data_IF_623744940269
#
_entry.id   IF_623744940269
#
_cell.length_a   1.000
_cell.length_b   1.000
_cell.length_c   1.000
_cell.angle_alpha   90.00
_cell.angle_beta   90.00
_cell.angle_gamma   90.00
#
_symmetry.space_group_name_H-M   'P 1'
#
loop_
_entity.id
_entity.type
_entity.pdbx_description
1 polymer ?
#
# COMPACT_ATOMS: atom_id res chain seq x y z
N UNK A 1 37.28 -21.79 -73.28
CA UNK A 1 36.63 -21.02 -72.60
C UNK A 1 35.53 -22.05 -71.46
N UNK A 2 35.97 -21.25 -70.39
CA UNK A 2 35.08 -22.17 -69.39
C UNK A 2 34.14 -20.73 -68.75
N UNK A 3 32.81 -21.05 -68.60
CA UNK A 3 31.76 -20.24 -68.29
C UNK A 3 31.24 -21.02 -66.48
N UNK A 4 31.69 -20.23 -65.43
CA UNK A 4 31.16 -20.07 -64.23
C UNK A 4 30.23 -19.86 -64.27
N UNK A 5 29.09 -20.26 -63.59
CA UNK A 5 27.76 -20.07 -63.74
C UNK A 5 27.51 -19.21 -62.11
N UNK A 6 27.57 -17.99 -61.73
CA UNK A 6 27.78 -17.99 -60.17
C UNK A 6 25.64 -18.31 -59.87
N UNK A 7 25.15 -18.45 -59.17
CA UNK A 7 24.15 -18.83 -58.14
C UNK A 7 23.74 -17.86 -57.15
N UNK A 8 22.72 -16.71 -57.49
CA UNK A 8 23.18 -15.88 -56.30
C UNK A 8 21.91 -16.41 -55.59
N UNK A 9 22.07 -16.74 -54.60
CA UNK A 9 21.03 -17.02 -53.44
C UNK A 9 20.54 -15.81 -52.63
N UNK A 10 19.73 -15.24 -53.38
CA UNK A 10 18.57 -14.28 -52.44
C UNK A 10 18.21 -14.95 -50.31
N UNK A 11 18.63 -14.05 -50.10
CA UNK A 11 18.09 -14.71 -48.32
C UNK A 11 17.00 -13.71 -48.40
N UNK A 12 15.95 -14.03 -48.50
CA UNK A 12 14.61 -13.49 -48.19
C UNK A 12 14.54 -13.41 -46.45
N UNK A 13 14.97 -12.08 -45.35
CA UNK A 13 14.79 -11.94 -44.05
C UNK A 13 13.22 -12.09 -43.83
N UNK A 14 12.68 -12.69 -43.55
CA UNK A 14 10.91 -12.64 -43.28
C UNK A 14 11.33 -12.19 -41.91
N UNK A 15 11.26 -10.88 -42.04
CA UNK A 15 11.17 -10.39 -40.39
C UNK A 15 9.55 -10.68 -40.27
N UNK A 16 9.76 -11.52 -39.03
CA UNK A 16 8.33 -11.51 -38.31
C UNK A 16 7.43 -10.26 -37.74
N UNK A 17 6.32 -10.35 -38.19
CA UNK A 17 5.33 -9.47 -37.13
C UNK A 17 5.74 -9.51 -35.45
N UNK A 18 6.85 -7.65 -35.37
CA UNK A 18 6.88 -7.41 -34.05
C UNK A 18 5.56 -7.59 -32.94
N UNK A 19 5.41 -8.77 -32.39
CA UNK A 19 4.63 -8.65 -31.45
C UNK A 19 4.61 -7.74 -30.65
N UNK A 20 3.52 -6.63 -30.54
CA UNK A 20 3.67 -5.39 -29.73
C UNK A 20 3.94 -6.57 -28.42
N UNK A 21 4.66 -6.20 -27.59
CA UNK A 21 5.24 -6.89 -26.28
C UNK A 21 4.00 -6.13 -25.37
N UNK A 22 2.98 -6.93 -24.79
CA UNK A 22 1.64 -6.17 -24.12
C UNK A 22 2.53 -5.35 -22.88
N UNK A 23 1.93 -3.96 -22.80
CA UNK A 23 2.52 -3.47 -21.81
C UNK A 23 2.37 -3.64 -20.16
N UNK A 24 3.43 -4.11 -19.23
CA UNK A 24 2.83 -4.77 -18.31
C UNK A 24 3.84 -3.52 -16.92
N UNK A 25 3.12 -3.95 -16.18
CA UNK A 25 3.57 -3.04 -14.85
C UNK A 25 3.98 -4.27 -13.64
N UNK A 26 5.46 -3.73 -12.93
CA UNK A 26 5.97 -4.52 -11.91
C UNK A 26 5.48 -3.49 -10.56
N UNK A 27 5.71 -4.05 -9.14
CA UNK A 27 5.32 -3.52 -8.67
C UNK A 27 6.02 -1.85 -7.85
N UNK A 28 5.24 -1.07 -7.94
CA UNK A 28 5.96 0.34 -7.74
C UNK A 28 6.88 0.38 -6.46
N UNK A 29 7.22 -0.47 -5.44
CA UNK A 29 7.62 -0.64 -4.51
C UNK A 29 8.40 -1.63 -3.88
N UNK A 30 9.30 -1.28 -3.37
CA UNK A 30 10.71 -2.53 -2.80
C UNK A 30 10.25 -2.60 -1.94
N UNK A 31 9.29 -3.87 -1.35
CA UNK A 31 8.62 -3.86 -0.15
C UNK A 31 8.44 -5.56 0.20
N UNK A 32 8.82 -5.88 0.98
CA UNK A 32 7.73 -7.51 1.66
C UNK A 32 6.00 -7.37 1.82
N UNK A 33 5.36 -7.19 0.32
CA UNK A 33 3.99 -7.66 0.23
C UNK A 33 3.27 -8.17 1.69
N UNK A 34 2.14 -7.72 1.90
CA UNK A 34 1.66 -8.17 3.22
C UNK A 34 1.87 -8.37 4.36
N UNK A 35 3.65 -7.75 4.96
CA UNK A 35 4.26 -7.84 5.73
C UNK A 35 4.97 -6.55 6.20
N UNK A 36 5.46 -5.62 5.14
CA UNK A 36 6.04 -4.16 5.06
C UNK A 36 5.28 -3.54 4.48
N UNK A 37 4.21 -3.50 3.36
CA UNK A 37 3.45 -2.74 2.33
C UNK A 37 2.25 -3.98 2.28
N UNK A 38 1.09 -2.94 1.99
CA UNK A 38 0.34 -2.99 1.13
C UNK A 38 -0.92 -2.72 0.89
N UNK A 39 -1.60 -3.04 -0.41
CA UNK A 39 -2.89 -1.99 -1.23
C UNK A 39 -3.93 -1.37 -0.09
N UNK A 40 -3.64 -0.14 0.49
CA UNK A 40 -4.80 0.43 0.69
C UNK A 40 -5.77 1.50 -0.07
N UNK A 41 -5.89 1.75 -0.54
CA UNK A 41 -6.98 2.06 -1.78
C UNK A 41 -6.40 1.71 -3.56
N UNK A 42 -7.69 1.58 -4.01
CA UNK A 42 -7.65 0.84 -5.58
C UNK A 42 -7.99 2.59 -6.50
N UNK A 43 -8.09 2.65 -7.69
CA UNK A 43 -8.58 3.72 -8.21
C UNK A 43 -10.27 3.35 -8.12
N UNK A 44 -10.89 4.91 -7.94
CA UNK A 44 -12.50 5.08 -8.36
C UNK A 44 -13.11 4.66 -9.81
N UNK A 45 -13.84 3.40 -9.64
CA UNK A 45 -14.54 3.40 -10.56
C UNK A 45 -16.25 3.78 -10.97
N UNK A 46 -16.55 4.67 -10.15
CA UNK A 46 -18.04 5.03 -9.69
C UNK A 46 -17.73 6.60 -8.94
N UNK A 47 -17.03 7.83 -10.21
CA UNK A 47 -17.57 9.07 -9.62
C UNK A 47 -18.35 9.83 -8.91
N UNK A 48 -18.54 10.42 -8.26
CA UNK A 48 -19.59 10.43 -7.03
C UNK A 48 -19.45 10.06 -5.33
N UNK A 49 -20.83 10.44 -4.85
CA UNK A 49 -20.77 9.69 -3.88
C UNK A 49 -21.09 7.76 -3.36
N UNK A 50 -21.14 7.17 -4.75
CA UNK A 50 -20.75 6.10 -4.78
C UNK A 50 -19.28 5.22 -4.99
N UNK A 51 -18.52 6.00 -5.09
CA UNK A 51 -16.95 5.46 -4.83
C UNK A 51 -16.52 4.08 -4.63
N UNK A 52 -16.20 3.20 -6.41
CA UNK A 52 -16.06 1.89 -5.77
C UNK A 52 -15.05 1.40 -6.57
N UNK A 53 -14.20 0.08 -5.95
CA UNK A 53 -12.74 -0.10 -6.67
C UNK A 53 -13.31 -1.08 -8.35
N UNK A 54 -12.52 -1.77 -8.48
CA UNK A 54 -12.84 -2.29 -9.91
C UNK A 54 -13.56 -3.57 -9.58
N UNK A 55 -13.46 -4.09 -7.40
CA UNK A 55 -14.31 -5.21 -7.67
C UNK A 55 -15.75 -4.93 -7.07
N UNK A 56 -16.11 -3.64 -7.27
CA UNK A 56 -17.18 -2.99 -6.74
C UNK A 56 -17.11 -2.50 -5.17
N UNK A 57 -16.23 -2.69 -4.67
CA UNK A 57 -15.74 -2.68 -3.08
C UNK A 57 -15.61 -1.48 -2.72
N UNK A 58 -15.17 -1.16 -1.40
CA UNK A 58 -15.26 0.53 -0.95
C UNK A 58 -13.99 0.99 -0.70
N UNK A 59 -13.04 0.01 -0.83
CA UNK A 59 -11.21 0.43 -0.73
C UNK A 59 -11.10 1.56 -1.94
N UNK A 60 -12.03 2.36 -1.76
CA UNK A 60 -11.48 4.24 -2.82
C UNK A 60 -12.68 4.84 -2.22
N UNK A 61 -12.01 6.18 -2.19
CA UNK A 61 -12.99 7.22 -2.24
C UNK A 61 -13.33 8.21 -3.39
N UNK A 62 -13.87 8.77 -3.75
CA UNK A 62 -14.49 9.59 -4.88
C UNK A 62 -13.44 10.51 -5.11
N UNK A 63 -13.09 10.28 -6.96
CA UNK A 63 -11.85 10.62 -7.52
C UNK A 63 -10.78 10.51 -7.41
N UNK A 64 -10.41 9.23 -6.24
CA UNK A 64 -9.13 8.17 -6.31
C UNK A 64 -8.42 7.74 -7.91
N UNK A 65 -7.82 8.59 -8.10
CA UNK A 65 -7.01 8.06 -9.62
C UNK A 65 -5.92 7.26 -9.66
N UNK A 66 -5.50 6.23 -8.80
CA UNK A 66 -5.00 5.39 -8.80
C UNK A 66 -4.82 4.72 -7.52
N UNK A 67 -3.61 3.91 -7.61
CA UNK A 67 -3.47 2.63 -6.49
C UNK A 67 -2.48 3.11 -5.31
N UNK A 68 -3.11 3.19 -4.13
CA UNK A 68 -2.17 3.90 -3.10
C UNK A 68 -1.36 1.98 -2.25
N UNK A 69 -0.01 2.36 -2.52
CA UNK A 69 0.67 1.39 -1.83
C UNK A 69 0.99 1.47 -0.06
N UNK A 70 0.67 1.77 0.89
CA UNK A 70 1.33 2.05 2.31
C UNK A 70 2.36 1.29 2.23
N UNK A 71 3.48 1.79 3.22
CA UNK A 71 3.51 1.45 4.32
C UNK A 71 3.25 1.44 5.91
N UNK A 72 4.09 0.89 6.63
CA UNK A 72 3.22 0.84 8.27
C UNK A 72 2.81 2.29 8.64
N UNK A 73 4.40 3.24 8.55
CA UNK A 73 4.09 4.13 9.54
C UNK A 73 5.18 5.48 9.05
N UNK A 74 5.17 6.75 9.27
CA UNK A 74 6.36 7.88 8.88
C UNK A 74 7.45 7.19 8.65
N UNK A 75 8.34 6.34 10.08
CA UNK A 75 9.32 5.90 10.00
C UNK A 75 9.85 4.54 9.18
N UNK A 76 9.52 4.37 8.54
CA UNK A 76 8.99 3.01 7.68
C UNK A 76 9.74 3.69 6.31
N UNK A 77 10.93 2.72 5.97
CA UNK A 77 11.69 3.19 5.02
C UNK A 77 11.14 1.98 3.82
N UNK A 78 10.71 2.49 2.58
CA UNK A 78 10.91 1.42 1.10
C UNK A 78 11.10 2.65 0.31
N UNK A 79 11.82 1.80 -1.00
CA UNK A 79 11.89 2.19 -2.52
C UNK A 79 10.91 2.58 -3.02
N UNK A 80 10.60 3.42 -3.33
CA UNK A 80 9.68 3.91 -4.98
C UNK A 80 10.60 3.50 -6.12
N UNK A 81 10.01 2.03 -6.84
CA UNK A 81 10.81 1.59 -8.06
C UNK A 81 9.82 1.89 -9.05
N UNK A 82 10.99 2.04 -10.07
CA UNK A 82 9.65 2.40 -11.63
C UNK A 82 9.06 0.68 -12.20
N UNK A 83 7.84 1.17 -12.18
CA UNK A 83 7.00 -0.39 -12.42
C UNK A 83 6.96 -0.85 -13.84
N UNK A 84 7.67 0.25 -14.68
CA UNK A 84 7.88 -0.31 -15.96
C UNK A 84 9.40 0.89 -16.62
N UNK A 85 10.03 -0.21 -17.82
CA UNK A 85 10.61 0.47 -18.76
C UNK A 85 10.73 2.27 -18.95
N UNK A 86 11.00 2.87 -19.25
CA UNK A 86 10.87 4.35 -19.70
C UNK A 86 11.95 5.28 -19.42
N UNK A 87 10.94 6.51 -20.03
CA UNK A 87 11.79 7.71 -19.59
C UNK A 87 11.55 8.67 -18.72
N UNK A 88 12.30 9.27 -17.91
CA UNK A 88 11.39 10.19 -17.05
C UNK A 88 11.38 11.60 -17.63
N UNK A 89 10.33 12.22 -17.53
CA UNK A 89 9.34 13.22 -17.73
C UNK A 89 9.04 14.08 -17.56
N UNK A 90 8.55 14.29 -16.53
CA UNK A 90 8.42 14.90 -14.88
C UNK A 90 8.97 14.78 -13.90
N UNK A 91 9.46 15.85 -12.83
CA UNK A 91 9.68 15.70 -11.11
C UNK A 91 9.03 16.49 -10.52
N UNK A 92 8.79 16.10 -9.19
CA UNK A 92 8.46 17.36 -8.38
C UNK A 92 9.43 17.21 -7.19
N UNK A 93 10.34 18.19 -6.42
CA UNK A 93 11.06 17.69 -5.27
C UNK A 93 11.14 19.09 -4.35
N UNK A 94 11.36 18.74 -3.23
CA UNK A 94 11.28 20.02 -2.11
C UNK A 94 9.81 20.26 -1.77
N UNK A 95 8.83 19.17 -1.35
CA UNK A 95 7.66 19.29 -0.89
C UNK A 95 7.80 18.61 0.23
N UNK A 96 7.25 19.44 1.81
CA UNK A 96 7.86 18.99 2.88
C UNK A 96 7.19 17.41 3.17
N UNK A 97 7.44 16.60 3.90
CA UNK A 97 6.65 15.45 4.16
C UNK A 97 5.70 15.33 5.62
N UNK A 98 4.32 16.03 5.11
CA UNK A 98 3.74 16.29 6.27
C UNK A 98 2.09 15.45 5.71
N UNK A 99 1.44 15.03 6.90
CA UNK A 99 0.34 14.06 6.68
C UNK A 99 -0.84 15.09 6.40
N UNK A 100 -1.97 15.03 5.65
CA UNK A 100 -2.80 15.92 4.98
C UNK A 100 -3.61 15.52 5.20
N UNK A 101 -4.10 16.12 6.98
CA UNK A 101 -5.07 15.68 7.85
C UNK A 101 -6.74 16.52 8.11
N UNK A 102 -5.96 17.81 7.96
CA UNK A 102 -7.15 18.41 8.08
C UNK A 102 -7.52 19.53 6.57
N UNK A 103 -8.66 19.87 6.46
CA UNK A 103 -8.95 20.95 5.26
C UNK A 103 -7.93 21.91 4.93
N UNK A 104 -7.45 22.30 5.71
CA UNK A 104 -6.28 23.70 5.82
C UNK A 104 -5.16 22.75 5.49
N UNK A 105 -4.51 21.44 5.71
CA UNK A 105 -3.75 20.97 5.54
C UNK A 105 -3.36 20.75 3.60
N UNK A 106 -4.65 20.14 3.18
CA UNK A 106 -4.94 20.22 1.91
C UNK A 106 -4.94 21.48 0.97
N UNK A 107 -5.85 22.79 1.50
CA UNK A 107 -5.67 23.72 0.88
C UNK A 107 -4.56 24.05 0.86
N UNK A 108 -3.34 24.15 1.88
CA UNK A 108 -2.22 24.66 1.52
C UNK A 108 -1.19 23.53 0.42
N UNK A 109 -1.77 22.52 0.29
CA UNK A 109 -1.10 21.73 -0.93
C UNK A 109 -1.82 21.56 -2.30
N UNK A 110 -3.09 22.56 -2.57
CA UNK A 110 -3.44 22.47 -3.61
C UNK A 110 -2.81 22.98 -4.97
N UNK A 111 -3.16 22.23 -6.16
CA UNK A 111 -2.34 22.19 -7.65
C UNK A 111 -0.83 21.48 -7.26
N UNK A 112 -0.52 20.88 -5.77
CA UNK A 112 0.56 19.98 -5.82
C UNK A 112 0.46 19.25 -4.85
N UNK A 113 -0.54 18.24 -5.00
CA UNK A 113 -1.66 17.27 -4.62
C UNK A 113 -0.52 16.19 -4.85
N UNK A 114 -0.27 15.81 -5.39
CA UNK A 114 0.95 14.44 -6.02
C UNK A 114 2.22 14.59 -5.28
N UNK A 115 2.72 15.77 -4.27
CA UNK A 115 3.49 16.41 -3.82
C UNK A 115 4.65 16.18 -4.26
N UNK A 116 5.60 15.47 -3.79
CA UNK A 116 7.02 14.99 -4.41
C UNK A 116 7.08 13.63 -5.64
N UNK A 117 7.01 13.80 -6.62
CA UNK A 117 6.68 12.48 -7.71
C UNK A 117 7.72 12.61 -8.79
N UNK A 118 7.51 11.39 -9.50
CA UNK A 118 8.08 10.93 -11.08
C UNK A 118 7.15 10.85 -11.56
N UNK A 119 7.24 11.14 -12.93
CA UNK A 119 6.52 11.13 -14.29
C UNK A 119 7.39 10.31 -15.06
N UNK A 120 6.94 8.58 -15.75
CA UNK A 120 7.70 7.77 -16.65
C UNK A 120 7.10 7.62 -17.94
N UNK A 121 7.56 8.37 -18.80
CA UNK A 121 6.87 8.12 -20.47
C UNK A 121 6.87 6.86 -20.93
N UNK A 122 6.30 5.82 -21.51
CA UNK A 122 6.59 4.82 -22.07
C UNK A 122 6.36 4.45 -23.36
N UNK A 123 6.27 3.25 -24.06
CA UNK A 123 6.10 3.26 -25.53
C UNK A 123 4.52 2.89 -25.08
N UNK A 124 3.95 3.01 -26.39
CA UNK A 124 2.45 3.35 -26.71
C UNK A 124 1.74 3.65 -26.12
N UNK A 125 2.74 5.27 -25.93
CA UNK A 125 1.84 5.91 -24.96
C UNK A 125 1.28 6.27 -23.73
N UNK A 126 1.79 5.18 -23.11
CA UNK A 126 1.51 5.02 -21.96
C UNK A 126 2.50 6.08 -20.58
N UNK A 127 1.80 6.08 -19.66
CA UNK A 127 2.98 6.92 -18.50
C UNK A 127 2.57 6.39 -17.13
N UNK A 128 3.34 6.79 -16.37
CA UNK A 128 3.19 5.68 -14.55
C UNK A 128 3.51 7.52 -14.25
N UNK A 129 2.73 7.52 -12.83
CA UNK A 129 3.20 8.61 -12.20
C UNK A 129 3.18 8.26 -10.93
N UNK A 130 3.90 8.69 -10.16
CA UNK A 130 4.33 7.84 -9.14
C UNK A 130 4.49 9.26 -7.80
N UNK A 131 3.50 9.13 -6.43
CA UNK A 131 3.22 10.63 -5.89
C UNK A 131 3.57 10.44 -4.10
N UNK A 132 3.86 11.04 -3.67
CA UNK A 132 3.68 11.23 -2.09
C UNK A 132 5.49 10.87 -1.64
N UNK A 133 6.15 10.65 -2.81
CA UNK A 133 7.84 10.43 -2.28
C UNK A 133 8.11 11.57 -1.02
N UNK A 134 9.04 10.40 -0.71
CA UNK A 134 9.48 11.46 0.53
C UNK A 134 10.72 12.58 0.23
N UNK A 135 10.94 13.75 0.84
CA UNK A 135 11.11 14.83 0.61
C UNK A 135 12.73 15.06 0.14
N UNK A 136 13.48 15.25 -0.92
CA UNK A 136 14.75 15.31 -0.90
C UNK A 136 14.91 13.46 -1.48
N UNK A 137 14.44 12.75 -1.61
CA UNK A 137 14.53 10.79 -1.72
C UNK A 137 14.69 10.71 -3.61
N UNK A 138 14.45 11.96 -4.24
CA UNK A 138 13.95 11.73 -6.06
C UNK A 138 15.81 11.46 -6.39
N UNK A 139 15.91 10.11 -7.10
CA UNK A 139 17.40 9.49 -7.30
C UNK A 139 17.58 9.60 -9.29
N UNK A 140 16.73 10.63 -9.51
CA UNK A 140 16.57 10.40 -10.91
C UNK A 140 16.10 11.92 -11.50
N UNK A 141 16.47 12.36 -12.79
CA UNK A 141 16.75 13.46 -13.16
C UNK A 141 15.73 13.15 -14.39
N UNK A 142 14.75 14.27 -15.10
CA UNK A 142 14.47 14.41 -16.54
C UNK A 142 15.42 14.06 -17.27
N UNK A 143 14.53 12.96 -18.26
CA UNK A 143 15.35 12.82 -19.55
C UNK A 143 15.99 11.12 -19.11
N UNK A 144 16.72 11.06 -18.01
CA UNK A 144 16.86 9.95 -17.73
C UNK A 144 15.87 8.46 -18.01
N UNK A 145 16.36 7.41 -18.79
CA UNK A 145 16.29 6.17 -19.46
C UNK A 145 16.18 5.22 -17.93
N UNK A 146 14.95 4.45 -17.87
CA UNK A 146 15.09 3.76 -16.56
C UNK A 146 14.49 2.27 -16.57
N UNK A 147 15.24 1.37 -16.19
CA UNK A 147 14.43 -0.06 -16.07
C UNK A 147 13.10 -0.60 -15.73
N UNK A 148 12.42 -1.08 -15.47
CA UNK A 148 11.44 -1.74 -14.29
C UNK A 148 12.54 -2.21 -12.96
N UNK A 149 12.03 -1.72 -12.09
CA UNK A 149 12.44 -2.02 -10.89
C UNK A 149 13.79 -0.88 -10.50
N UNK A 150 13.77 -0.08 -11.15
CA UNK A 150 15.33 0.82 -10.81
C UNK A 150 14.58 1.88 -9.61
N UNK A 151 15.73 1.91 -8.66
CA UNK A 151 14.89 3.27 -7.78
C UNK A 151 14.41 4.40 -8.54
N UNK A 152 13.98 5.14 -7.82
CA UNK A 152 12.97 6.32 -8.15
C UNK A 152 13.34 7.04 -7.06
N UNK A 153 12.91 6.79 -5.75
CA UNK A 153 13.38 7.65 -4.52
C UNK A 153 12.46 6.48 -3.46
N UNK A 154 11.82 7.53 -2.35
CA UNK A 154 11.45 6.56 -1.30
C UNK A 154 9.70 6.94 -0.87
N UNK A 155 9.69 6.22 -0.41
CA UNK A 155 8.30 6.37 0.27
C UNK A 155 8.26 7.32 0.90
N UNK A 156 7.16 8.54 1.45
CA UNK A 156 6.85 9.48 2.21
C UNK A 156 5.52 9.82 2.23
N UNK A 157 5.37 10.95 2.71
CA UNK A 157 4.49 11.73 2.93
C UNK A 157 3.79 13.07 2.65
N UNK A 158 4.66 13.51 1.44
CA UNK A 158 4.69 14.92 0.80
C UNK A 158 3.06 15.03 -0.13
N UNK A 159 2.60 16.10 -0.68
CA UNK A 159 1.30 16.25 -0.67
C UNK A 159 0.19 16.47 -0.45
N UNK A 160 -1.15 15.96 -0.65
CA UNK A 160 -2.52 15.17 -0.25
C UNK A 160 -2.20 13.68 0.28
N UNK A 161 -1.53 13.66 1.06
CA UNK A 161 -1.22 11.89 1.97
C UNK A 161 -1.91 12.11 3.17
N UNK A 162 -2.73 11.12 3.55
CA UNK A 162 -3.37 10.84 4.55
C UNK A 162 -2.41 9.69 5.61
N UNK A 163 -1.50 8.74 4.83
CA UNK A 163 -0.48 7.96 5.47
C UNK A 163 0.70 7.88 4.51
N UNK A 164 1.48 7.28 5.11
CA UNK A 164 2.53 6.76 4.52
C UNK A 164 2.51 5.94 3.03
N UNK A 165 2.51 6.98 1.76
CA UNK A 165 2.45 5.10 0.66
C UNK A 165 3.14 5.89 -0.22
N UNK A 166 3.56 4.95 -1.33
CA UNK A 166 3.14 5.62 -2.94
C UNK A 166 2.04 5.22 -3.45
N UNK A 167 1.76 5.76 -4.40
CA UNK A 167 0.81 6.69 -4.94
C UNK A 167 0.99 6.29 -6.45
N UNK A 168 0.40 5.09 -7.23
CA UNK A 168 0.78 4.80 -8.82
C UNK A 168 -0.74 5.67 -9.62
N UNK A 169 -0.42 6.47 -10.44
CA UNK A 169 -1.40 6.12 -11.55
C UNK A 169 -1.07 6.33 -12.55
N UNK A 170 -1.90 5.60 -13.55
CA UNK A 170 -2.09 5.24 -14.84
C UNK A 170 -2.46 5.82 -16.25
N UNK A 171 -2.08 6.61 -17.19
CA UNK A 171 -2.21 7.07 -18.07
C UNK A 171 -2.03 6.25 -19.51
N UNK A 172 -3.02 6.35 -20.64
CA UNK A 172 -2.35 6.27 -22.03
C UNK A 172 -2.92 7.40 -22.50
N UNK A 173 -2.20 8.03 -23.56
CA UNK A 173 -2.61 8.87 -24.14
C UNK A 173 -3.65 10.19 -23.69
N UNK A 174 -3.05 10.86 -22.46
CA UNK A 174 -3.87 11.42 -21.48
C UNK A 174 -5.06 11.25 -20.68
N UNK A 175 -5.64 9.58 -21.15
CA UNK A 175 -6.99 8.62 -20.48
C UNK A 175 -6.26 7.99 -19.43
N UNK A 176 -6.91 8.69 -18.44
CA UNK A 176 -6.93 7.40 -17.09
C UNK A 176 -7.19 6.12 -17.12
N UNK A 177 -6.37 5.28 -17.03
CA UNK A 177 -6.39 3.92 -16.30
C UNK A 177 -6.19 3.29 -15.66
N UNK A 178 -7.20 2.03 -14.78
CA UNK A 178 -7.09 1.26 -14.02
C UNK A 178 -6.41 -0.11 -14.05
N UNK A 179 -4.69 -0.26 -13.21
CA UNK A 179 -4.13 -1.15 -13.76
C UNK A 179 -4.47 -2.86 -13.30
N UNK A 180 -6.25 -2.85 -12.58
CA UNK A 180 -6.42 -3.69 -12.21
C UNK A 180 -7.76 -4.06 -13.45
N UNK A 181 -8.21 -3.68 -14.05
CA UNK A 181 -9.01 -3.85 -15.11
C UNK A 181 -8.65 -3.43 -16.70
N UNK A 182 -7.54 -2.67 -16.56
CA UNK A 182 -6.72 -2.46 -17.99
C UNK A 182 -7.71 -1.21 -18.91
N UNK A 183 -8.66 -1.20 -18.30
CA UNK A 183 -9.61 0.10 -19.03
C UNK A 183 -10.02 1.33 -18.24
N UNK A 184 -11.07 2.41 -18.93
CA UNK A 184 -11.29 2.94 -18.08
C UNK A 184 -12.31 2.74 -16.95
N UNK A 185 -11.87 3.27 -15.53
CA UNK A 185 -12.79 2.86 -14.26
C UNK A 185 -13.94 2.71 -14.64
N UNK A 186 -14.90 1.66 -15.25
CA UNK A 186 -16.18 2.09 -15.37
C UNK A 186 -17.32 0.65 -15.77
N UNK A 187 -16.44 0.02 -15.54
CA UNK A 187 -17.13 -1.87 -15.12
C UNK A 187 -16.31 -2.56 -13.88
N UNK A 188 -17.20 -3.33 -13.27
CA UNK A 188 -16.71 -4.19 -12.34
C UNK A 188 -16.48 -5.40 -12.78
N UNK A 189 -15.66 -6.40 -12.26
CA UNK A 189 -15.30 -7.69 -12.72
C UNK A 189 -14.69 -8.02 -14.25
N UNK A 190 -13.21 -7.09 -14.71
CA UNK A 190 -13.11 -7.22 -15.59
C UNK A 190 -11.45 -7.89 -15.42
N UNK A 191 -11.34 -8.81 -14.60
CA UNK A 191 -9.94 -9.15 -14.05
C UNK A 191 -9.18 -9.51 -15.06
N UNK A 192 -9.45 -9.87 -16.57
CA UNK A 192 -9.06 -10.45 -18.13
C UNK A 192 -8.05 -9.58 -18.18
N UNK A 193 -7.49 -8.42 -18.17
CA UNK A 193 -7.03 -7.17 -18.59
C UNK A 193 -6.08 -6.67 -17.69
N UNK A 194 -5.73 -6.85 -16.63
CA UNK A 194 -4.54 -6.81 -15.38
C UNK A 194 -3.35 -6.16 -16.51
N UNK A 195 -2.95 -4.94 -15.77
CA UNK A 195 -1.56 -4.44 -16.50
C UNK A 195 -0.90 -5.17 -16.29
N UNK A 196 -0.73 -5.45 -14.72
CA UNK A 196 0.32 -6.23 -13.77
C UNK A 196 0.63 -7.32 -14.74
N UNK A 197 1.91 -7.21 -14.37
CA UNK A 197 2.74 -8.57 -14.39
C UNK A 197 2.27 -9.53 -13.51
N UNK A 198 2.10 -10.95 -13.89
CA UNK A 198 1.65 -12.23 -13.13
C UNK A 198 2.32 -12.45 -11.55
N UNK A 199 3.83 -11.87 -11.61
CA UNK A 199 4.21 -11.76 -10.18
C UNK A 199 3.87 -10.08 -9.41
N UNK A 200 3.26 -9.26 -10.26
CA UNK A 200 3.00 -8.40 -9.40
C UNK A 200 1.33 -8.71 -8.95
N UNK A 201 0.57 -9.12 -9.81
CA UNK A 201 -0.70 -9.20 -9.76
C UNK A 201 -1.04 -10.03 -8.88
N UNK A 202 -0.41 -11.27 -8.49
CA UNK A 202 -0.08 -12.84 -7.15
C UNK A 202 0.27 -11.51 -6.19
N UNK A 203 0.99 -10.47 -5.85
CA UNK A 203 0.94 -10.05 -4.46
C UNK A 203 0.23 -8.79 -4.43
N UNK A 204 -0.54 -8.05 -5.20
CA UNK A 204 -1.35 -7.37 -5.51
C UNK A 204 -3.09 -8.00 -5.11
N UNK A 205 -3.35 -9.09 -5.39
CA UNK A 205 -4.68 -9.72 -5.08
C UNK A 205 -5.58 -8.96 -4.38
N UNK A 206 -6.78 -9.03 -4.70
CA UNK A 206 -7.51 -7.97 -3.70
C UNK A 206 -7.81 -8.63 -2.59
N UNK A 207 -7.52 -7.92 -1.15
CA UNK A 207 -7.49 -8.52 0.17
C UNK A 207 -8.64 -7.63 0.32
N UNK A 208 -9.60 -8.19 1.15
CA UNK A 208 -11.09 -7.41 1.68
C UNK A 208 -10.51 -7.06 3.27
N UNK A 209 -9.66 -6.47 3.59
CA UNK A 209 -9.49 -6.17 5.00
C UNK A 209 -8.06 -7.19 5.44
N UNK A 210 -7.23 -6.50 6.15
CA UNK A 210 -6.39 -7.24 6.71
C UNK A 210 -5.88 -6.11 8.07
N UNK A 211 -5.04 -6.94 8.67
CA UNK A 211 -3.80 -6.37 9.46
C UNK A 211 -2.79 -5.72 9.67
N UNK A 212 -2.48 -4.25 9.58
CA UNK A 212 -1.20 -3.92 9.60
C UNK A 212 0.06 -4.49 11.00
N UNK A 213 -0.93 -4.61 12.24
CA UNK A 213 -0.01 -5.10 12.87
C UNK A 213 -1.03 -5.30 14.39
N UNK A 214 -0.40 -6.32 14.91
CA UNK A 214 -0.85 -7.19 16.22
C UNK A 214 0.72 -7.08 17.14
N UNK A 215 0.61 -6.15 18.25
CA UNK A 215 1.37 -5.74 18.78
C UNK A 215 1.18 -5.11 20.27
N UNK A 216 2.21 -4.85 21.41
CA UNK A 216 2.27 -4.44 22.90
C UNK A 216 2.44 -2.74 22.93
N UNK A 217 2.23 -2.55 23.71
CA UNK A 217 2.65 -1.25 24.06
C UNK A 217 2.26 -0.63 25.36
N UNK A 218 3.16 0.44 25.94
CA UNK A 218 3.48 0.90 27.07
C UNK A 218 2.15 1.74 27.90
N UNK A 219 0.88 1.82 26.89
CA UNK A 219 -0.20 2.92 27.41
C UNK A 219 -1.40 2.97 26.38
N UNK A 220 -1.76 3.86 25.94
CA UNK A 220 -2.94 4.21 25.16
C UNK A 220 -2.18 4.25 23.77
N UNK A 221 -3.52 3.32 23.10
CA UNK A 221 -2.75 3.75 21.09
C UNK A 221 -3.83 4.52 20.53
N UNK A 222 -2.99 5.47 20.16
CA UNK A 222 -3.67 6.46 19.56
C UNK A 222 -3.74 6.25 17.76
N UNK A 223 -4.55 5.98 17.02
CA UNK A 223 -4.13 6.59 15.29
C UNK A 223 -2.92 7.04 15.04
N UNK A 224 -2.83 8.60 15.60
CA UNK A 224 -1.62 9.33 14.87
C UNK A 224 -0.58 9.02 15.78
N UNK A 225 -0.45 8.19 16.80
CA UNK A 225 0.96 7.51 16.91
C UNK A 225 1.35 6.26 16.20
N UNK A 226 0.76 5.73 16.03
CA UNK A 226 0.85 4.42 14.77
C UNK A 226 1.71 5.11 14.06
N UNK A 227 0.66 6.36 13.23
CA UNK A 227 0.68 6.80 12.01
C UNK A 227 2.28 7.49 11.92
N UNK A 228 2.96 8.09 12.79
CA UNK A 228 3.89 8.82 13.36
C UNK A 228 5.22 7.73 13.98
N UNK A 229 4.38 5.95 13.93
CA UNK A 229 5.84 5.30 14.51
C UNK A 229 6.55 5.54 15.83
N UNK A 230 5.26 6.41 16.61
CA UNK A 230 5.53 6.69 18.27
C UNK A 230 5.14 5.61 19.17
N UNK A 231 4.49 4.59 18.68
CA UNK A 231 4.22 3.78 19.35
C UNK A 231 5.72 2.13 19.54
N UNK A 232 6.03 2.16 20.54
CA UNK A 232 7.35 1.24 20.70
C UNK A 232 6.85 -0.20 19.91
N UNK A 233 7.87 -0.70 19.74
CA UNK A 233 7.88 -2.53 19.00
C UNK A 233 8.69 -3.04 20.35
N UNK A 234 9.06 -2.45 21.04
CA UNK A 234 10.00 -3.19 22.06
C UNK A 234 8.84 -3.91 22.98
N UNK A 235 9.92 -5.13 23.86
CA UNK A 235 8.97 -6.20 24.53
C UNK A 235 8.56 -5.63 25.20
N UNK A 236 7.36 -6.04 26.42
CA UNK A 236 7.03 -5.32 27.80
C UNK A 236 8.04 -5.49 28.11
N UNK A 237 8.34 -4.29 29.19
CA UNK A 237 9.50 -4.35 30.30
C UNK A 237 8.47 -4.43 31.87
N UNK A 238 9.17 -4.98 32.39
CA UNK A 238 8.66 -4.90 34.16
C UNK A 238 8.31 -3.56 34.49
N UNK A 239 8.53 -2.32 34.49
CA UNK A 239 8.46 -1.13 34.75
C UNK A 239 7.45 -0.60 33.85
N UNK A 240 6.82 -0.89 32.95
CA UNK A 240 5.92 -0.46 31.81
C UNK A 240 4.56 -0.07 32.61
N UNK A 241 4.16 1.22 32.40
CA UNK A 241 2.99 1.70 33.32
C UNK A 241 1.52 0.98 33.56
N UNK A 242 1.90 0.71 31.86
CA UNK A 242 0.40 -0.21 31.33
C UNK A 242 1.05 -1.53 30.53
N UNK A 243 0.19 -2.41 30.38
CA UNK A 243 0.54 -3.41 29.51
C UNK A 243 -0.79 -3.31 28.56
N UNK A 244 -0.86 -3.03 27.45
CA UNK A 244 -1.88 -2.95 26.50
C UNK A 244 -1.34 -4.07 24.95
N UNK A 245 -2.47 -4.56 24.53
CA UNK A 245 -2.20 -5.07 23.22
C UNK A 245 -3.20 -4.42 22.08
N UNK A 246 -2.95 -4.04 20.98
CA UNK A 246 -3.21 -3.40 20.43
C UNK A 246 -3.41 -4.25 18.83
N UNK A 247 -4.56 -3.84 18.18
CA UNK A 247 -4.43 -4.11 16.42
C UNK A 247 -4.94 -2.97 15.79
N UNK A 248 -3.70 -2.79 14.90
CA UNK A 248 -3.96 -2.12 13.43
C UNK A 248 -4.32 -2.58 12.27
N UNK A 249 -5.28 -1.94 11.81
CA UNK A 249 -6.28 -3.38 11.16
C UNK A 249 -6.81 -2.07 10.11
N UNK A 250 -6.64 -2.36 8.57
CA UNK A 250 -7.28 -1.64 7.27
C UNK A 250 -8.51 -2.46 6.60
N UNK A 251 -9.20 -1.39 5.97
CA UNK A 251 -10.17 -1.67 4.88
C UNK A 251 -11.35 -2.67 5.55
N UNK A 252 -11.50 -2.41 7.07
CA UNK A 252 -12.67 -3.06 7.32
C UNK A 252 -14.03 -3.08 6.86
N UNK A 253 -14.99 -3.51 6.77
CA UNK A 253 -16.12 -3.64 6.16
C UNK A 253 -17.55 -3.30 7.66
N UNK A 254 -18.45 -1.98 7.55
CA UNK A 254 -19.47 -2.58 8.07
C UNK A 254 -19.78 -3.70 8.56
N UNK A 255 -20.51 -4.65 9.98
CA UNK A 255 -20.90 -5.28 10.34
C UNK A 255 -19.71 -6.41 10.23
N UNK A 256 -18.29 -5.51 10.36
CA UNK A 256 -17.31 -6.93 10.59
C UNK A 256 -16.93 -6.76 12.47
N UNK A 257 -16.74 -7.94 13.34
CA UNK A 257 -16.70 -7.98 13.91
C UNK A 257 -15.25 -8.21 14.62
N UNK A 258 -14.42 -7.23 15.33
CA UNK A 258 -12.93 -7.16 15.83
C UNK A 258 -13.17 -7.70 16.82
N UNK A 259 -12.24 -8.71 17.24
CA UNK A 259 -11.93 -9.62 18.84
C UNK A 259 -10.56 -9.18 19.14
N UNK A 260 -10.31 -8.74 20.13
CA UNK A 260 -8.75 -8.55 20.74
C UNK A 260 -8.49 -9.24 21.84
N UNK A 261 -7.56 -10.25 22.22
CA UNK A 261 -7.44 -10.51 23.32
C UNK A 261 -6.23 -10.82 24.11
N UNK A 262 -6.00 -10.35 25.71
CA UNK A 262 -4.66 -9.81 26.21
C UNK A 262 -4.76 -11.45 26.78
N UNK A 263 -4.26 -12.24 27.04
CA UNK A 263 -4.05 -13.47 28.07
C UNK A 263 -2.74 -13.42 28.93
N UNK A 264 -2.65 -13.66 30.42
CA UNK A 264 -1.92 -13.60 30.75
C UNK A 264 -1.06 -14.70 31.52
N UNK A 265 0.06 -15.01 31.91
CA UNK A 265 0.70 -15.96 32.48
C UNK A 265 -0.18 -16.82 33.39
N UNK A 266 -0.97 -16.28 34.41
CA UNK A 266 -2.09 -17.36 35.10
C UNK A 266 -3.14 -17.54 34.33
N UNK A 267 -3.42 -17.47 33.07
CA UNK A 267 -4.43 -17.99 31.83
C UNK A 267 -5.56 -16.85 31.88
N UNK A 268 -5.53 -15.65 32.98
CA UNK A 268 -6.90 -14.80 32.77
C UNK A 268 -6.83 -14.37 31.53
N UNK A 269 -7.40 -13.59 30.99
CA UNK A 269 -7.80 -12.49 29.76
C UNK A 269 -8.87 -11.24 30.20
N UNK A 270 -8.13 -10.40 29.26
CA UNK A 270 -8.70 -9.26 28.65
C UNK A 270 -9.24 -9.47 27.81
N UNK A 271 -10.48 -9.33 27.35
CA UNK A 271 -10.90 -9.32 26.09
C UNK A 271 -11.72 -7.53 25.69
N UNK A 272 -11.38 -7.70 24.39
CA UNK A 272 -12.15 -6.39 23.88
C UNK A 272 -12.67 -6.33 22.59
N UNK A 273 -14.18 -6.57 22.16
CA UNK A 273 -14.70 -6.46 20.77
C UNK A 273 -15.74 -5.41 20.43
N UNK A 274 -15.58 -5.17 19.27
CA UNK A 274 -16.58 -4.07 18.80
C UNK A 274 -17.03 -4.89 16.97
N UNK A 275 -18.29 -4.67 16.84
CA UNK A 275 -18.70 -4.57 15.36
C UNK A 275 -18.85 -3.53 15.42
N UNK A 276 -18.47 -2.74 13.45
CA UNK A 276 -18.03 -1.88 13.07
C UNK A 276 -19.29 -1.02 12.32
N UNK A 277 -19.94 -0.22 12.55
CA UNK A 277 -21.40 0.60 11.56
C UNK A 277 -20.91 0.95 10.63
N UNK A 278 -19.79 1.18 10.37
CA UNK A 278 -19.42 1.59 9.07
C UNK A 278 -17.86 0.95 8.45
N UNK A 279 -18.27 1.51 7.30
CA UNK A 279 -16.63 0.95 6.74
C UNK A 279 -15.57 1.98 7.28
N UNK A 280 -14.42 1.26 7.76
CA UNK A 280 -13.20 1.90 8.03
C UNK A 280 -12.01 1.79 7.14
N UNK A 281 -11.53 2.53 6.41
CA UNK A 281 -10.22 3.13 5.80
C UNK A 281 -9.07 2.13 7.01
N UNK A 282 -9.38 2.90 7.98
CA UNK A 282 -8.25 2.20 9.09
C UNK A 282 -8.93 2.49 10.49
N UNK A 283 -8.39 1.45 11.38
CA UNK A 283 -9.36 1.12 12.76
C UNK A 283 -8.11 0.74 13.63
N UNK A 284 -8.17 0.96 14.60
CA UNK A 284 -7.28 0.41 15.81
C UNK A 284 -8.26 0.24 17.39
N UNK A 285 -8.08 -0.96 17.52
CA UNK A 285 -8.77 -1.05 18.66
C UNK A 285 -7.35 -2.33 19.69
N UNK A 286 -7.83 -1.87 21.27
CA UNK A 286 -6.99 -2.88 22.12
C UNK A 286 -7.64 -3.13 23.48
N UNK A 287 -6.55 -4.05 24.10
CA UNK A 287 -7.08 -4.05 25.63
C UNK A 287 -5.97 -4.00 26.02
N UNK A 288 -6.20 -3.91 27.65
CA UNK A 288 -5.35 -3.94 28.81
C UNK A 288 -5.06 -3.98 30.00
N UNK A 289 -4.49 -3.55 30.73
CA UNK A 289 -4.55 -3.09 31.96
C UNK A 289 -3.12 -1.98 32.94
N UNK A 290 -3.20 -1.68 33.81
CA UNK A 290 -2.45 -0.67 34.79
C UNK A 290 -1.59 -1.44 35.06
N UNK A 291 -0.26 -0.84 35.12
CA UNK A 291 0.82 -1.70 35.97
C UNK A 291 -0.10 -2.42 37.31
N UNK A 292 -0.27 -3.24 37.78
CA UNK A 292 -0.73 -3.93 39.60
C UNK A 292 0.50 -3.21 40.33
N UNK A 293 -0.01 -2.51 41.64
CA UNK A 293 1.21 -2.67 42.92
C UNK A 293 2.00 -3.65 43.18
N UNK A 294 1.59 -4.67 42.95
CA UNK A 294 2.47 -5.67 42.89
C UNK A 294 3.65 -6.35 41.67
N UNK A 295 4.15 -5.12 40.58
CA UNK A 295 4.61 -5.24 40.08
C UNK A 295 3.72 -6.09 38.40
N UNK A 296 4.40 -6.33 37.60
CA UNK A 296 3.99 -6.81 36.71
C UNK A 296 4.01 -8.50 36.91
N UNK A 297 3.00 -9.72 36.60
CA UNK A 297 3.61 -10.95 36.90
C UNK A 297 4.48 -11.29 35.54
N UNK A 298 5.78 -12.00 35.76
CA UNK A 298 6.94 -12.56 35.21
C UNK A 298 6.17 -13.80 33.92
N UNK A 299 6.68 -13.85 32.82
CA UNK A 299 6.38 -15.10 32.11
C UNK A 299 5.49 -14.34 30.59
N UNK A 300 5.02 -15.32 30.27
CA UNK A 300 4.55 -15.12 28.47
C UNK A 300 3.00 -14.22 28.79
N UNK A 301 2.86 -13.32 27.98
CA UNK A 301 2.19 -12.62 27.47
C UNK A 301 1.51 -12.64 26.23
N UNK A 302 0.21 -13.29 25.94
CA UNK A 302 -0.17 -13.85 24.75
C UNK A 302 -1.40 -13.24 24.02
N UNK A 303 -0.91 -12.07 22.95
CA UNK A 303 -1.93 -11.27 22.11
C UNK A 303 -2.62 -12.05 21.17
N UNK A 304 -3.84 -11.88 20.63
CA UNK A 304 -4.55 -12.68 19.90
C UNK A 304 -5.71 -11.65 19.42
N UNK A 305 -5.85 -11.61 17.82
CA UNK A 305 -7.01 -11.01 17.68
C UNK A 305 -7.63 -12.00 16.35
N UNK A 306 -9.28 -11.63 15.70
CA UNK A 306 -9.44 -12.01 15.30
C UNK A 306 -10.83 -11.47 14.51
N UNK A 307 -10.75 -11.25 13.23
CA UNK A 307 -11.77 -10.26 12.41
C UNK A 307 -12.75 -11.41 11.91
N UNK A 308 -13.90 -10.88 12.30
CA UNK A 308 -15.40 -12.00 11.45
C UNK A 308 -16.22 -10.75 10.89
N UNK A 309 -16.44 -11.44 9.44
CA UNK A 309 -17.54 -11.11 8.55
C UNK A 309 -18.77 -11.85 8.43
N UNK A 310 -19.77 -11.89 8.42
CA UNK A 310 -20.78 -12.60 8.13
C UNK A 310 -21.02 -14.41 9.34
N UNK A 311 -20.15 -13.88 10.12
CA UNK A 311 -19.67 -15.52 10.94
C UNK A 311 -18.67 -16.01 10.47
N UNK A 312 -18.16 -15.61 9.59
CA UNK A 312 -15.97 -16.50 8.86
C UNK A 312 -15.12 -15.44 9.21
N UNK A 313 -14.35 -15.88 9.98
CA UNK A 313 -12.58 -15.40 9.82
C UNK A 313 -12.35 -14.91 8.79
N UNK A 314 -12.09 -13.38 8.30
CA UNK A 314 -11.11 -13.24 7.25
C UNK A 314 -10.43 -12.92 7.44
N UNK A 315 -9.66 -12.59 9.37
CA UNK A 315 -8.25 -12.70 8.91
C UNK A 315 -8.20 -13.01 11.11
N UNK A 316 -7.17 -13.93 11.28
CA UNK A 316 -6.59 -13.74 12.67
C UNK A 316 -4.66 -14.05 12.70
N UNK A 317 -4.29 -13.48 14.04
CA UNK A 317 -3.14 -13.15 14.34
C UNK A 317 -2.98 -13.38 15.65
N UNK A 318 -1.68 -13.97 15.93
CA UNK A 318 -1.81 -14.18 17.29
C UNK A 318 0.06 -14.07 17.76
N UNK A 319 0.22 -12.92 18.90
CA UNK A 319 1.55 -12.12 19.28
C UNK A 319 1.97 -13.07 20.69
N UNK A 320 2.93 -12.84 20.90
CA UNK A 320 3.69 -13.50 22.26
C UNK A 320 4.82 -12.45 22.67
N UNK A 321 4.75 -12.02 23.95
CA UNK A 321 5.82 -11.38 24.46
C UNK A 321 6.09 -12.06 26.35
N UNK A 322 7.27 -11.78 26.44
CA UNK A 322 7.90 -12.01 27.53
C UNK A 322 8.19 -10.95 28.61
N UNK A 323 7.62 -10.76 30.20
CA UNK A 323 8.13 -9.88 30.92
C UNK A 323 8.75 -10.98 31.82
N UNK A 324 10.53 -10.54 31.89
CA UNK A 324 11.43 -11.29 32.78
C UNK A 324 11.61 -11.34 33.74
#
# INVERSE_FOLDING_TARGET
>A
MTLLRFIAVLLFTIAGPASAQEFKLELPIACEFGKTCWVQQYPDHDAGPGASDYTCGGQTYDGHDGTDIRVLDTKSIADVVASAPGTVTGLRDGVEDRLARTPEDRAAIAKIECGNGVVIAHDGGYETQYCHMRNGSIAVKKGDAVAAGQKLGQVGYSGDAAFPHVHLSVRRNGDKLDPFSGAAATACDAPDQSMWSDSAAAKLAYVDGTLLRLGFASGKVEMEALEEGRISVDPPTDDWPALVTYVWAINLKKGDTIRIDLRKPDGQTLTNSVTLDRNKAQYVLFTGERRPATGWRKGAYRAAVKVERDGKTIVSRASEATIE
#
